data_IF_307231168901
#
_entry.id   IF_307231168901
#
_cell.length_a   1.000
_cell.length_b   1.000
_cell.length_c   1.000
_cell.angle_alpha   90.00
_cell.angle_beta   90.00
_cell.angle_gamma   90.00
#
_symmetry.space_group_name_H-M   'P 1'
#
loop_
_entity.id
_entity.type
_entity.pdbx_description
1 polymer ?
#
# COMPACT_ATOMS: atom_id res chain seq x y z
N UNK A 1 34.57 13.86 -25.62
CA UNK A 1 33.86 12.23 -25.50
C UNK A 1 32.94 12.61 -24.30
N UNK A 2 32.41 13.54 -24.29
CA UNK A 2 31.34 14.45 -23.31
C UNK A 2 29.69 14.24 -23.93
N UNK A 3 30.02 14.31 -24.90
CA UNK A 3 28.94 14.26 -25.91
C UNK A 3 27.78 12.99 -25.76
N UNK A 4 28.43 11.81 -25.07
CA UNK A 4 28.14 10.43 -25.34
C UNK A 4 26.95 9.93 -24.08
N UNK A 5 27.03 10.45 -22.82
CA UNK A 5 26.48 10.62 -21.77
C UNK A 5 25.48 11.73 -22.04
N UNK A 6 25.66 13.04 -23.06
CA UNK A 6 23.78 13.45 -23.28
C UNK A 6 23.15 12.92 -23.91
N UNK A 7 23.38 11.70 -24.77
CA UNK A 7 22.53 11.07 -25.16
C UNK A 7 21.28 10.56 -24.51
N UNK A 8 20.01 11.30 -24.23
CA UNK A 8 18.83 10.85 -23.45
C UNK A 8 18.93 9.08 -23.47
N UNK A 9 19.14 9.34 -22.39
CA UNK A 9 18.57 7.52 -21.94
C UNK A 9 17.13 7.04 -22.35
N UNK A 10 16.35 7.85 -22.33
CA UNK A 10 15.09 7.86 -22.93
C UNK A 10 14.67 6.53 -24.06
N UNK A 11 16.05 6.41 -24.95
CA UNK A 11 15.96 5.60 -25.91
C UNK A 11 16.18 4.04 -26.10
N UNK A 12 16.70 3.46 -24.62
CA UNK A 12 17.33 2.22 -24.21
C UNK A 12 16.34 1.81 -23.79
N UNK A 13 15.05 2.58 -23.00
CA UNK A 13 13.91 1.74 -21.67
C UNK A 13 13.79 3.01 -20.86
N UNK A 14 12.67 2.69 -20.25
CA UNK A 14 12.18 3.24 -19.14
C UNK A 14 13.26 3.09 -17.97
N UNK A 15 14.43 3.50 -17.53
CA UNK A 15 14.90 3.71 -16.57
C UNK A 15 14.66 4.20 -15.23
N UNK A 16 15.63 3.62 -14.22
CA UNK A 16 15.46 4.01 -13.17
C UNK A 16 15.83 6.11 -13.03
N UNK A 17 16.89 6.81 -13.76
CA UNK A 17 16.52 7.97 -14.27
C UNK A 17 15.12 8.92 -14.77
N UNK A 18 14.77 8.41 -15.53
CA UNK A 18 13.73 8.74 -16.10
C UNK A 18 12.50 8.53 -14.74
N UNK A 19 12.58 7.82 -14.33
CA UNK A 19 10.95 7.47 -13.61
C UNK A 19 11.81 8.75 -12.16
N UNK A 20 12.45 8.57 -11.54
CA UNK A 20 13.13 9.61 -10.94
C UNK A 20 12.97 11.10 -11.35
N UNK A 21 12.95 11.73 -12.26
CA UNK A 21 12.67 12.72 -13.14
C UNK A 21 11.13 12.90 -12.73
N UNK A 22 10.76 11.88 -13.48
CA UNK A 22 8.90 12.07 -13.45
C UNK A 22 8.36 12.36 -12.16
N UNK A 23 8.91 11.61 -10.93
CA UNK A 23 8.58 11.64 -9.97
C UNK A 23 8.55 12.84 -9.27
N UNK A 24 9.87 13.77 -9.72
CA UNK A 24 9.99 14.86 -9.07
C UNK A 24 9.35 15.74 -9.56
N UNK A 25 9.10 15.64 -10.73
CA UNK A 25 7.34 16.41 -11.04
C UNK A 25 6.20 16.61 -10.72
N UNK A 26 5.86 15.33 -10.75
CA UNK A 26 5.05 15.23 -10.04
C UNK A 26 4.78 15.79 -8.58
N UNK A 27 6.20 15.16 -7.50
CA UNK A 27 6.54 15.74 -6.61
C UNK A 27 6.40 17.19 -6.71
N UNK A 28 6.38 18.02 -7.52
CA UNK A 28 6.54 19.38 -7.70
C UNK A 28 5.49 20.12 -7.59
N UNK A 29 4.72 19.46 -8.78
CA UNK A 29 2.98 19.98 -8.53
C UNK A 29 2.07 19.49 -7.94
N UNK A 30 2.03 18.31 -6.97
CA UNK A 30 1.07 17.74 -5.76
C UNK A 30 2.16 17.97 -4.50
N UNK A 31 3.55 18.23 -4.53
CA UNK A 31 3.80 18.21 -3.09
C UNK A 31 4.48 16.65 -2.97
N UNK A 32 5.64 17.09 -1.59
CA UNK A 32 6.12 15.99 -1.42
C UNK A 32 5.31 14.96 0.04
N UNK A 33 4.15 16.31 0.69
CA UNK A 33 2.92 15.45 1.45
C UNK A 33 1.96 14.98 0.67
N UNK A 34 1.46 15.01 -0.12
CA UNK A 34 0.18 14.75 -0.64
C UNK A 34 0.37 12.79 -1.15
N UNK A 35 1.35 12.82 -1.67
CA UNK A 35 1.29 11.22 -2.37
C UNK A 35 1.08 10.33 -0.77
N UNK A 36 2.10 10.78 0.44
CA UNK A 36 1.91 9.43 1.41
C UNK A 36 0.95 9.88 2.30
N UNK A 37 -0.13 11.29 2.24
CA UNK A 37 -1.31 11.09 2.45
C UNK A 37 -2.77 10.82 1.23
N UNK A 38 -2.37 10.38 0.31
CA UNK A 38 -3.15 9.50 -0.57
C UNK A 38 -3.20 7.97 -0.54
N UNK A 39 -1.49 7.96 -0.80
CA UNK A 39 -1.03 6.33 -0.29
C UNK A 39 -1.91 5.91 0.81
N UNK A 40 -1.70 6.56 2.59
CA UNK A 40 -2.54 6.02 3.69
C UNK A 40 -4.00 6.05 3.34
N UNK A 41 -5.07 6.90 2.78
CA UNK A 41 -5.84 6.65 2.08
C UNK A 41 -5.79 5.19 1.55
N UNK A 42 -5.62 5.27 0.79
CA UNK A 42 -5.90 4.30 -0.78
C UNK A 42 -5.39 2.93 0.10
N UNK A 43 -4.33 2.69 1.12
CA UNK A 43 -4.02 1.59 1.85
C UNK A 43 -5.27 1.31 2.72
N UNK A 44 -5.67 1.85 3.76
CA UNK A 44 -7.01 1.91 4.63
C UNK A 44 -7.80 1.23 3.89
N UNK A 45 -8.29 1.92 2.62
CA UNK A 45 -9.15 1.23 1.70
C UNK A 45 -9.22 -0.10 1.55
N UNK A 46 -7.94 -0.29 0.99
CA UNK A 46 -7.83 -1.73 0.18
C UNK A 46 -7.68 -2.86 1.35
N UNK A 47 -7.50 -2.15 2.51
CA UNK A 47 -7.08 -3.20 4.00
C UNK A 47 -8.45 -3.47 4.24
N UNK A 48 -9.53 -2.89 4.55
CA UNK A 48 -10.95 -2.77 5.03
C UNK A 48 -11.67 -3.37 3.66
N UNK A 49 -11.68 -3.09 2.33
CA UNK A 49 -12.49 -4.06 1.10
C UNK A 49 -11.76 -5.71 1.38
N UNK A 50 -10.32 -5.43 1.84
CA UNK A 50 -9.77 -7.06 1.83
C UNK A 50 -10.63 -8.02 2.87
N UNK A 51 -10.80 -7.10 4.35
CA UNK A 51 -11.15 -7.56 5.44
C UNK A 51 -12.96 -7.82 5.22
N UNK A 52 -13.49 -7.06 4.87
CA UNK A 52 -15.01 -6.94 4.21
C UNK A 52 -15.23 -8.44 3.43
N UNK A 53 -14.17 -8.03 2.28
CA UNK A 53 -14.74 -9.44 1.57
C UNK A 53 -13.70 -11.07 1.58
N UNK A 54 -12.92 -10.92 3.19
CA UNK A 54 -12.67 -12.10 3.45
C UNK A 54 -13.79 -12.38 5.08
N UNK A 55 -14.60 -11.77 5.33
CA UNK A 55 -15.48 -11.87 6.20
C UNK A 55 -16.75 -12.62 5.35
N UNK A 56 -17.18 -11.83 3.96
CA UNK A 56 -18.28 -12.87 3.47
C UNK A 56 -17.78 -13.90 2.74
N UNK A 57 -16.73 -14.05 2.13
CA UNK A 57 -16.18 -15.76 1.52
C UNK A 57 -16.26 -16.48 3.13
N UNK A 58 -15.75 -16.16 4.13
CA UNK A 58 -16.24 -16.46 5.34
C UNK A 58 -17.49 -16.91 5.88
N UNK A 59 -18.28 -16.42 5.46
CA UNK A 59 -19.83 -16.64 5.89
C UNK A 59 -20.49 -17.38 4.86
N UNK A 60 -19.96 -17.43 3.55
CA UNK A 60 -20.45 -18.46 2.43
C UNK A 60 -20.07 -20.04 2.69
N UNK A 61 -18.64 -20.40 3.53
CA UNK A 61 -17.94 -21.58 3.72
C UNK A 61 -18.24 -22.21 5.35
N UNK A 62 -19.40 -21.85 6.01
CA UNK A 62 -19.61 -22.41 7.25
C UNK A 62 -21.14 -22.43 7.07
N UNK A 63 -21.83 -24.25 7.44
CA UNK A 63 -22.72 -24.07 8.16
C UNK A 63 -22.28 -24.11 9.67
N UNK A 64 -23.29 -23.11 10.69
CA UNK A 64 -23.42 -22.71 11.93
C UNK A 64 -22.03 -23.50 12.63
N UNK A 65 -21.11 -22.97 13.11
CA UNK A 65 -20.76 -23.35 14.95
C UNK A 65 -19.13 -22.97 14.76
N UNK A 66 -19.19 -21.69 15.86
CA UNK A 66 -17.79 -21.58 16.68
C UNK A 66 -18.01 -20.33 17.31
N UNK A 67 -18.91 -20.34 18.82
CA UNK A 67 -17.82 -19.94 19.96
C UNK A 67 -16.94 -18.87 20.03
N UNK A 68 -17.42 -18.40 20.83
CA UNK A 68 -17.00 -17.53 22.03
C UNK A 68 -15.26 -17.72 22.06
N UNK A 69 -14.64 -16.74 22.49
CA UNK A 69 -13.82 -16.50 23.37
C UNK A 69 -13.11 -15.01 23.85
N UNK A 70 -14.11 -14.61 24.03
CA UNK A 70 -13.85 -13.11 25.08
C UNK A 70 -13.21 -14.11 26.44
N UNK A 71 -12.19 -13.45 26.99
CA UNK A 71 -11.28 -13.79 27.90
C UNK A 71 -10.23 -13.23 28.37
N UNK A 72 -10.42 -12.20 29.21
CA UNK A 72 -9.46 -11.58 30.30
C UNK A 72 -8.52 -12.46 30.42
N UNK A 73 -7.12 -12.07 30.95
CA UNK A 73 -6.37 -12.81 31.73
C UNK A 73 -5.84 -11.94 33.08
N UNK A 74 -5.98 -12.29 34.25
CA UNK A 74 -6.06 -11.24 35.45
C UNK A 74 -6.82 -12.64 36.64
N UNK A 75 -5.52 -13.71 36.68
CA UNK A 75 -5.69 -13.91 38.35
C UNK A 75 -4.69 -14.74 38.84
N UNK A 76 -4.06 -13.54 39.59
CA UNK A 76 -3.03 -13.46 40.73
C UNK A 76 -2.99 -14.60 41.34
N UNK A 77 -2.01 -15.09 41.35
CA UNK A 77 -1.53 -16.25 42.09
C UNK A 77 -1.29 -15.79 43.81
N UNK A 78 -2.39 -16.16 45.12
CA UNK A 78 -1.96 -16.30 46.23
C UNK A 78 -2.38 -17.75 46.53
#
# INVERSE_FOLDING_TARGET
>A
MDILIATPLFLGGIGLPEILVILVIILLFFGAKKIPELMKGLGKGVKSFKEGMNEVTKDLDTPSDKDTKDGGQDTKAD
#
